data_IF_773853370614
#
_entry.id   IF_773853370614
#
_cell.length_a   1.000
_cell.length_b   1.000
_cell.length_c   1.000
_cell.angle_alpha   90.00
_cell.angle_beta   90.00
_cell.angle_gamma   90.00
#
_symmetry.space_group_name_H-M   'P 1'
#
loop_
_entity.id
_entity.type
_entity.pdbx_description
1 polymer ?
#
# COMPACT_ATOMS: atom_id res chain seq x y z
N UNK A 1 25.71 -2.63 -20.70
CA UNK A 1 24.54 -2.58 -21.42
C UNK A 1 23.43 -3.45 -20.40
N UNK A 2 22.38 -3.25 -20.23
CA UNK A 2 21.66 -3.88 -19.15
C UNK A 2 20.22 -3.04 -19.36
N UNK A 3 19.19 -3.27 -20.27
CA UNK A 3 17.63 -2.50 -21.15
C UNK A 3 17.14 -1.73 -19.79
N UNK A 4 16.56 -0.89 -19.82
CA UNK A 4 15.99 0.05 -19.24
C UNK A 4 13.98 -0.79 -19.22
N UNK A 5 14.31 -2.29 -19.32
CA UNK A 5 13.11 -3.07 -18.95
C UNK A 5 12.56 -3.08 -17.90
N UNK A 6 11.33 -2.31 -17.52
CA UNK A 6 10.12 -1.91 -16.86
C UNK A 6 10.70 -2.42 -15.30
N UNK A 7 10.98 -1.87 -14.01
CA UNK A 7 10.70 -1.97 -12.79
C UNK A 7 9.40 -2.19 -12.68
N UNK A 8 8.61 -3.36 -13.21
CA UNK A 8 7.60 -4.20 -12.35
C UNK A 8 7.48 -4.54 -11.13
N UNK A 9 6.31 -4.07 -10.14
CA UNK A 9 5.97 -3.13 -9.65
C UNK A 9 6.80 -1.77 -8.95
N UNK A 10 6.05 -0.38 -9.58
CA UNK A 10 6.91 0.08 -8.79
C UNK A 10 7.52 0.44 -6.99
N UNK A 11 6.42 -0.06 -5.94
CA UNK A 11 7.19 -0.48 -4.69
C UNK A 11 7.83 -1.38 -4.73
N UNK A 12 8.84 -2.38 -5.46
CA UNK A 12 9.41 -3.10 -5.77
C UNK A 12 9.14 -4.56 -5.78
N UNK A 13 9.55 -5.56 -5.18
CA UNK A 13 9.00 -6.69 -5.75
C UNK A 13 8.46 -7.55 -4.60
N UNK A 14 7.85 -6.74 -3.49
CA UNK A 14 7.19 -6.96 -2.35
C UNK A 14 7.12 -6.18 -1.66
N UNK A 15 5.57 -6.04 -0.58
CA UNK A 15 5.77 -4.79 -0.32
C UNK A 15 4.70 -5.81 1.54
N UNK A 16 4.57 -4.77 2.33
CA UNK A 16 3.79 -5.04 3.04
C UNK A 16 2.31 -4.64 3.04
N UNK A 17 1.08 -5.87 2.99
CA UNK A 17 0.16 -5.59 2.74
C UNK A 17 -0.31 -4.57 3.81
N UNK A 18 -1.24 -3.43 3.39
CA UNK A 18 -2.04 -2.07 3.96
C UNK A 18 -2.86 -2.79 5.10
N UNK A 19 -3.56 -4.31 4.75
CA UNK A 19 -4.46 -4.85 5.97
C UNK A 19 -4.00 -5.13 6.99
N UNK A 20 -3.33 -6.62 6.98
CA UNK A 20 -2.48 -7.56 7.96
C UNK A 20 -0.82 -6.71 8.10
N UNK A 21 -0.09 -6.12 7.17
CA UNK A 21 0.89 -5.88 7.52
C UNK A 21 2.21 -7.31 7.17
N UNK A 22 1.19 -8.50 6.68
CA UNK A 22 2.01 -9.70 6.11
C UNK A 22 3.09 -9.00 5.00
N UNK A 23 4.18 -9.57 4.30
CA UNK A 23 4.83 -9.67 3.34
C UNK A 23 4.01 -10.30 2.06
N UNK A 24 3.74 -9.53 1.20
CA UNK A 24 3.09 -10.09 -0.31
C UNK A 24 4.31 -9.78 -1.15
N UNK A 25 3.93 -10.93 -2.34
CA UNK A 25 5.46 -10.42 -3.65
C UNK A 25 4.38 -10.45 -4.80
N UNK A 26 5.01 -9.66 -5.26
CA UNK A 26 4.32 -8.46 -6.87
C UNK A 26 4.39 -9.88 -7.35
N UNK A 27 3.50 -9.76 -8.62
CA UNK A 27 3.34 -11.48 -9.38
C UNK A 27 3.95 -10.83 -10.51
N UNK A 28 4.99 -12.02 -11.13
CA UNK A 28 5.58 -11.64 -12.08
C UNK A 28 5.92 -10.83 -13.27
N UNK A 29 6.25 -9.91 -13.53
CA UNK A 29 6.08 -9.43 -14.97
C UNK A 29 4.42 -8.29 -14.78
N UNK A 30 4.09 -8.18 -13.81
CA UNK A 30 2.22 -8.01 -13.07
C UNK A 30 2.78 -6.14 -12.54
N UNK A 31 1.71 -5.10 -11.95
CA UNK A 31 1.85 -4.61 -11.29
C UNK A 31 1.04 -4.99 -10.09
N UNK A 32 0.86 -6.44 -9.94
CA UNK A 32 -0.48 -6.64 -9.01
C UNK A 32 0.43 -7.49 -7.83
N UNK A 33 0.11 -7.40 -6.70
CA UNK A 33 0.32 -8.46 -5.32
C UNK A 33 -0.76 -8.83 -4.70
N UNK A 34 -0.30 -9.81 -4.46
CA UNK A 34 -1.39 -10.64 -3.94
C UNK A 34 -1.21 -11.17 -2.47
N UNK A 35 -2.13 -10.70 -1.57
CA UNK A 35 -2.80 -11.27 -0.33
C UNK A 35 -3.48 -12.34 -0.17
N UNK A 36 -2.78 -13.22 0.26
CA UNK A 36 -3.48 -14.44 0.64
C UNK A 36 -4.87 -14.13 1.49
N UNK A 37 -5.02 -13.19 2.05
CA UNK A 37 -5.77 -13.07 2.98
C UNK A 37 -7.00 -12.06 2.61
N UNK A 38 -6.24 -10.81 2.41
CA UNK A 38 -6.93 -9.62 1.68
C UNK A 38 -7.71 -9.57 0.14
N UNK A 39 -6.75 -10.35 -0.74
CA UNK A 39 -7.23 -10.44 -2.32
C UNK A 39 -5.71 -9.91 -3.11
N UNK A 40 -6.26 -9.00 -3.97
CA UNK A 40 -4.96 -8.72 -5.17
C UNK A 40 -5.04 -6.72 -5.08
N UNK A 41 -3.89 -6.48 -4.80
CA UNK A 41 -3.62 -4.72 -5.35
C UNK A 41 -2.93 -4.73 -6.25
N UNK A 42 -3.41 -3.98 -6.65
CA UNK A 42 -2.58 -3.18 -8.39
C UNK A 42 -1.80 -1.72 -7.52
N UNK A 43 -0.73 -1.90 -8.24
CA UNK A 43 -0.10 -0.45 -8.22
C UNK A 43 -0.06 0.51 -9.06
N UNK A 44 -0.49 1.16 -9.36
CA UNK A 44 -0.72 2.76 -10.16
C UNK A 44 0.82 3.39 -10.70
N UNK A 45 1.75 3.06 -11.10
CA UNK A 45 2.73 3.93 -11.67
C UNK A 45 2.62 5.30 -12.09
N UNK A 46 1.59 5.61 -12.39
CA UNK A 46 0.88 7.30 -12.86
C UNK A 46 0.23 7.65 -11.72
N UNK A 47 -0.05 7.10 -10.80
CA UNK A 47 -0.64 8.05 -9.28
C UNK A 47 0.32 7.46 -7.87
N UNK A 48 1.31 6.44 -8.27
CA UNK A 48 2.22 6.21 -7.30
C UNK A 48 0.79 5.54 -5.77
N UNK A 49 0.02 5.17 -5.99
CA UNK A 49 -1.26 4.29 -5.46
C UNK A 49 -1.08 3.01 -5.54
N UNK A 50 -1.51 2.38 -4.34
CA UNK A 50 -1.78 0.97 -4.16
C UNK A 50 -3.26 0.82 -4.57
N UNK A 51 -3.83 -0.11 -5.02
CA UNK A 51 -5.42 0.08 -5.22
C UNK A 51 -5.78 -1.21 -4.80
N UNK A 52 -6.68 -1.45 -3.99
CA UNK A 52 -7.30 -2.80 -3.44
C UNK A 52 -8.32 -3.45 -4.86
N UNK A 53 -8.53 -3.98 -5.78
CA UNK A 53 -9.07 -4.49 -6.26
C UNK A 53 -10.58 -4.97 -6.19
N UNK A 54 -10.89 -5.39 -4.74
CA UNK A 54 -11.85 -6.20 -4.59
C UNK A 54 -13.10 -4.90 -4.01
N UNK A 55 -12.14 -3.76 -3.49
CA UNK A 55 -12.74 -2.95 -2.66
C UNK A 55 -12.64 -1.44 -3.23
N UNK A 56 -11.64 -1.24 -4.16
CA UNK A 56 -11.81 0.18 -4.39
C UNK A 56 -10.89 1.12 -3.60
N UNK A 57 -10.25 0.57 -2.73
CA UNK A 57 -9.78 1.64 -1.84
C UNK A 57 -8.06 2.00 -2.37
N UNK A 58 -7.24 2.71 -1.92
CA UNK A 58 -6.79 3.65 -1.88
C UNK A 58 -5.37 3.47 -1.19
N UNK A 59 -4.46 3.30 -1.29
CA UNK A 59 -3.36 3.61 -0.11
C UNK A 59 -1.76 4.55 -0.63
N UNK A 60 -1.34 5.66 -0.18
CA UNK A 60 0.04 5.97 -0.42
C UNK A 60 0.81 5.30 -0.17
N UNK A 61 2.13 5.49 0.06
CA UNK A 61 2.82 4.93 0.84
C UNK A 61 4.01 5.96 1.24
N UNK A 62 4.28 6.22 2.73
CA UNK A 62 5.20 7.77 2.84
C UNK A 62 5.75 7.32 3.94
N UNK A 63 7.32 7.21 4.30
CA UNK A 63 8.09 6.41 5.24
C UNK A 63 7.83 5.27 5.14
N UNK A 64 7.95 4.50 4.47
CA UNK A 64 7.29 3.13 4.65
C UNK A 64 6.37 2.37 5.57
N UNK A 65 5.45 3.65 5.84
CA UNK A 65 4.07 2.77 5.93
C UNK A 65 2.71 3.62 4.75
N UNK A 66 1.70 2.67 4.60
CA UNK A 66 0.67 2.61 4.12
C UNK A 66 -0.44 3.94 4.43
N UNK A 67 -0.72 5.07 4.51
CA UNK A 67 -1.94 6.13 4.23
C UNK A 67 -2.78 5.62 3.55
N UNK A 68 -3.87 5.98 3.93
CA UNK A 68 -5.30 5.64 3.40
C UNK A 68 -6.17 7.21 3.14
N UNK A 69 -6.55 7.27 2.20
CA UNK A 69 -7.60 8.39 2.40
C UNK A 69 -8.81 7.93 3.28
N UNK A 70 -9.10 8.80 4.52
CA UNK A 70 -9.85 8.68 4.99
C UNK A 70 -11.88 8.85 4.87
N UNK A 71 -12.60 8.74 4.67
CA UNK A 71 -13.87 8.84 4.23
C UNK A 71 -14.82 9.40 5.46
N UNK A 72 -14.38 9.43 6.46
CA UNK A 72 -14.99 10.14 7.33
C UNK A 72 -13.86 11.02 8.69
N UNK A 73 -13.98 11.94 8.90
CA UNK A 73 -13.27 12.99 9.34
C UNK A 73 -13.06 12.17 10.98
N UNK A 74 -14.06 11.38 11.87
CA UNK A 74 -13.26 10.78 13.30
C UNK A 74 -12.57 9.45 12.99
N UNK A 75 -12.63 9.22 11.20
CA UNK A 75 -11.29 8.14 11.23
C UNK A 75 -10.03 8.54 11.18
N UNK A 76 -9.44 9.68 10.69
CA UNK A 76 -8.35 10.54 10.71
C UNK A 76 -7.91 11.30 12.11
N UNK A 77 -8.98 11.48 12.74
CA UNK A 77 -9.08 12.18 14.02
C UNK A 77 -8.41 11.12 15.11
N UNK A 78 -8.88 9.61 15.20
CA UNK A 78 -8.93 8.64 15.82
C UNK A 78 -7.08 8.55 15.73
N UNK A 79 -6.50 8.07 14.27
CA UNK A 79 -5.70 7.93 14.20
C UNK A 79 -4.63 8.90 14.84
N UNK A 80 -5.04 10.04 14.55
CA UNK A 80 -4.06 11.75 14.54
C UNK A 80 -4.18 10.91 16.21
N UNK A 81 -4.68 11.10 17.00
CA UNK A 81 -4.65 10.77 18.52
C UNK A 81 -3.81 9.17 18.90
N UNK A 82 -4.08 8.56 18.11
CA UNK A 82 -3.48 7.60 18.80
C UNK A 82 -1.82 7.64 18.73
N UNK A 83 -1.71 8.24 17.05
CA UNK A 83 0.22 8.45 16.61
C UNK A 83 0.20 9.28 18.03
N UNK A 84 -0.62 10.22 18.70
CA UNK A 84 0.08 11.59 19.72
C UNK A 84 0.26 10.60 20.68
N UNK A 85 -0.86 10.02 20.86
CA UNK A 85 -0.29 8.79 22.69
C UNK A 85 0.86 8.16 22.63
N UNK A 86 1.37 7.38 21.56
CA UNK A 86 2.28 6.88 21.21
C UNK A 86 3.82 7.38 21.30
N UNK A 87 3.79 9.13 21.00
CA UNK A 87 4.64 10.27 21.29
C UNK A 87 4.82 10.24 22.46
N UNK A 88 3.86 10.25 23.01
CA UNK A 88 3.74 10.81 24.34
C UNK A 88 3.99 9.78 25.67
N UNK A 89 4.09 8.61 25.38
CA UNK A 89 4.52 7.45 25.97
C UNK A 89 6.24 6.80 25.75
#
# INVERSE_FOLDING_TARGET
>A
MTSPGFQYPIFGPEIQCPHCRQTIQALTLTDTYLCQRHGAFESDPKTEELVHLQSGRHWRLWKDEWYRQHTHPDGIRFEIHEALDRLYT
#
